data_IF_435259618809
#
_entry.id   IF_435259618809
#
_cell.length_a   1.000
_cell.length_b   1.000
_cell.length_c   1.000
_cell.angle_alpha   90.00
_cell.angle_beta   90.00
_cell.angle_gamma   90.00
#
_symmetry.space_group_name_H-M   'P 1'
#
loop_
_entity.id
_entity.type
_entity.pdbx_description
1 polymer ?
#
# COMPACT_ATOMS: atom_id res chain seq x y z
N UNK A 1 -5.54 -17.66 22.09
CA UNK A 1 -4.75 -17.96 20.07
C UNK A 1 -4.92 -15.98 20.08
N UNK A 2 -3.60 -15.83 20.24
CA UNK A 2 -3.83 -13.86 19.56
C UNK A 2 -4.34 -14.31 18.37
N UNK A 3 -5.10 -13.57 17.68
CA UNK A 3 -5.58 -13.14 16.46
C UNK A 3 -4.22 -12.31 15.67
N UNK A 4 -3.27 -13.15 15.03
CA UNK A 4 -2.43 -12.53 14.31
C UNK A 4 -2.91 -11.03 13.60
N UNK A 5 -2.72 -10.01 13.62
CA UNK A 5 -2.80 -8.97 13.39
C UNK A 5 -2.61 -8.55 11.75
N UNK A 6 -2.73 -8.25 11.24
CA UNK A 6 -2.25 -7.91 9.46
C UNK A 6 -2.46 -6.32 9.55
N UNK A 7 -0.80 -6.26 9.05
CA UNK A 7 -0.54 -5.27 8.57
C UNK A 7 -0.62 -4.62 6.81
N UNK A 8 -1.25 -3.74 6.34
CA UNK A 8 -1.04 -3.01 5.51
C UNK A 8 -0.52 -1.96 4.90
N UNK A 9 0.44 -1.39 4.53
CA UNK A 9 1.29 -0.35 3.93
C UNK A 9 0.63 -0.13 2.51
N UNK A 10 0.12 1.21 2.46
CA UNK A 10 -0.18 1.78 1.40
C UNK A 10 0.97 2.77 1.00
N UNK A 11 1.60 2.62 -0.66
CA UNK A 11 2.40 2.97 -1.35
C UNK A 11 1.56 3.46 -2.49
N UNK A 12 2.16 5.19 -2.64
CA UNK A 12 1.86 5.86 -3.85
C UNK A 12 2.96 5.87 -5.01
N UNK A 13 2.81 5.71 -6.35
CA UNK A 13 3.60 5.86 -7.17
C UNK A 13 3.45 7.32 -7.75
N UNK A 14 4.89 7.80 -7.34
CA UNK A 14 4.82 9.68 -7.83
C UNK A 14 5.99 9.67 -9.21
N UNK A 15 5.26 9.83 -9.86
CA UNK A 15 5.33 10.02 -11.86
C UNK A 15 6.23 11.36 -11.86
N UNK A 16 7.22 11.57 -12.34
CA UNK A 16 7.82 12.96 -12.34
C UNK A 16 9.16 12.45 -13.79
N UNK A 17 9.15 13.99 -14.30
CA UNK A 17 10.16 13.49 -15.41
C UNK A 17 11.62 13.98 -14.75
N UNK A 18 12.62 13.27 -15.15
CA UNK A 18 14.04 13.98 -14.57
C UNK A 18 14.85 14.60 -15.08
N UNK A 19 15.74 15.10 -15.21
CA UNK A 19 16.82 16.30 -15.71
C UNK A 19 17.32 16.11 -16.83
N UNK A 20 17.20 14.13 -17.70
CA UNK A 20 17.54 14.01 -18.62
C UNK A 20 15.74 13.77 -20.08
N UNK A 21 14.70 13.89 -19.21
CA UNK A 21 13.96 14.23 -19.92
C UNK A 21 12.64 12.80 -19.73
N UNK A 22 13.40 11.69 -19.13
CA UNK A 22 12.81 10.48 -18.96
C UNK A 22 11.78 10.74 -17.95
N UNK A 23 10.41 9.96 -18.19
CA UNK A 23 9.31 9.49 -17.45
C UNK A 23 10.24 8.56 -16.25
N UNK A 24 9.92 8.99 -14.71
CA UNK A 24 10.41 7.93 -13.72
C UNK A 24 9.62 7.81 -13.03
N UNK A 25 9.77 6.68 -11.91
CA UNK A 25 8.90 6.66 -10.93
C UNK A 25 9.03 6.03 -9.35
N UNK A 26 8.86 6.77 -8.53
CA UNK A 26 9.30 6.78 -7.31
C UNK A 26 8.19 5.85 -6.50
N UNK A 27 8.22 5.16 -5.43
CA UNK A 27 7.33 4.25 -3.98
C UNK A 27 7.55 4.98 -3.40
N UNK A 28 6.69 5.43 -2.80
CA UNK A 28 6.51 6.50 -1.64
C UNK A 28 5.28 5.59 -0.60
N UNK A 29 5.71 5.14 0.94
CA UNK A 29 4.89 5.08 1.86
C UNK A 29 4.17 5.52 2.42
N UNK A 30 3.10 5.67 2.31
CA UNK A 30 2.20 7.09 2.30
C UNK A 30 0.87 7.10 3.53
N UNK A 31 1.05 5.76 3.95
CA UNK A 31 0.54 5.07 4.99
C UNK A 31 0.37 3.69 5.59
N UNK A 32 0.12 3.27 6.89
CA UNK A 32 0.28 2.10 7.18
C UNK A 32 -1.27 1.90 7.97
N UNK A 33 -1.94 0.67 8.58
CA UNK A 33 -2.67 0.30 8.90
C UNK A 33 -2.79 -1.11 9.39
N UNK A 34 -3.19 -1.34 10.75
CA UNK A 34 -3.19 -2.97 10.98
C UNK A 34 -4.44 -3.16 11.04
N UNK A 35 -4.58 -4.51 10.92
CA UNK A 35 -6.42 -5.11 11.11
C UNK A 35 -6.02 -6.36 11.57
N UNK A 36 -7.43 -6.46 12.39
CA UNK A 36 -7.57 -8.02 13.29
C UNK A 36 -7.77 -9.31 12.83
N UNK A 37 -8.42 -9.00 10.91
CA UNK A 37 -8.21 -10.24 10.48
C UNK A 37 -7.85 -10.29 9.13
N UNK A 38 -7.47 -10.70 8.17
CA UNK A 38 -6.95 -10.35 6.89
C UNK A 38 -7.78 -10.40 5.59
N UNK A 39 -9.48 -10.65 6.23
CA UNK A 39 -10.62 -10.11 5.53
C UNK A 39 -10.50 -8.57 5.27
N UNK A 40 -10.44 -7.97 6.64
CA UNK A 40 -10.63 -6.78 6.73
C UNK A 40 -9.28 -6.13 5.94
N UNK A 41 -8.00 -6.23 5.98
CA UNK A 41 -7.04 -6.19 5.64
C UNK A 41 -7.36 -5.88 3.92
N UNK A 42 -7.75 -6.87 3.58
CA UNK A 42 -8.29 -7.06 1.83
C UNK A 42 -9.31 -6.07 1.52
N UNK A 43 -10.23 -6.13 2.19
CA UNK A 43 -11.30 -5.19 1.62
C UNK A 43 -10.60 -3.70 2.15
N UNK A 44 -9.53 -3.42 2.75
CA UNK A 44 -9.06 -2.33 2.72
C UNK A 44 -7.93 -2.07 1.21
N UNK A 45 -7.56 -3.02 1.07
CA UNK A 45 -6.58 -3.13 -0.10
C UNK A 45 -7.91 -3.06 -1.42
N UNK A 46 -8.54 -3.68 -1.30
CA UNK A 46 -9.73 -3.21 -2.65
C UNK A 46 -9.89 -1.50 -2.59
N UNK A 47 -10.18 -0.77 -1.55
CA UNK A 47 -10.69 0.25 -1.57
C UNK A 47 -9.83 1.05 -2.17
N UNK A 48 -8.54 1.14 -1.52
CA UNK A 48 -7.11 2.09 -1.68
C UNK A 48 -6.66 1.86 -3.26
N UNK A 49 -6.87 0.85 -3.96
CA UNK A 49 -6.27 0.25 -4.83
C UNK A 49 -7.42 0.83 -6.10
N UNK A 50 -8.58 1.39 -5.74
CA UNK A 50 -9.35 1.75 -6.90
C UNK A 50 -8.31 3.48 -7.59
N UNK A 51 -7.63 4.07 -6.42
CA UNK A 51 -7.32 4.59 -7.25
C UNK A 51 -5.47 4.37 -7.84
N UNK A 52 -5.09 4.59 -9.49
CA UNK A 52 -4.04 4.37 -10.07
C UNK A 52 -3.14 3.65 -9.68
N UNK A 53 -2.45 4.84 -9.13
CA UNK A 53 -1.23 5.13 -8.52
C UNK A 53 -1.03 4.94 -7.37
N UNK A 54 -2.45 3.97 -6.51
CA UNK A 54 -2.02 3.76 -5.18
C UNK A 54 -1.62 2.14 -5.24
N UNK A 55 -0.77 1.31 -4.12
CA UNK A 55 -0.82 0.03 -4.22
C UNK A 55 -0.71 -0.17 -2.27
N UNK A 56 -1.22 -1.20 -2.37
CA UNK A 56 -1.57 -1.44 -0.68
C UNK A 56 -0.88 -3.04 -0.77
N UNK A 57 0.43 -3.19 -0.23
CA UNK A 57 0.77 -4.66 0.53
C UNK A 57 0.45 -5.14 1.62
N UNK A 58 -0.39 -6.55 2.23
CA UNK A 58 -0.51 -6.24 2.99
C UNK A 58 0.39 -8.18 3.93
N UNK A 59 0.97 -8.08 4.67
CA UNK A 59 1.82 -8.65 5.57
C UNK A 59 1.10 -9.05 6.91
N UNK A 60 1.30 -10.67 7.72
CA UNK A 60 1.19 -10.37 8.77
C UNK A 60 1.91 -9.76 9.91
N UNK A 61 1.20 -9.58 10.99
CA UNK A 61 2.15 -8.53 11.49
C UNK A 61 2.58 -9.54 13.16
N UNK A 62 3.88 -9.83 12.61
CA UNK A 62 4.72 -10.81 13.37
C UNK A 62 5.47 -9.63 14.17
#
# INVERSE_FOLDING_TARGET
MMSKAWLARVFKLDRFTDSSGFERANTKLIKHRTFHTKAEALVYKFTMEEQPDVKVVIKPNE
#
